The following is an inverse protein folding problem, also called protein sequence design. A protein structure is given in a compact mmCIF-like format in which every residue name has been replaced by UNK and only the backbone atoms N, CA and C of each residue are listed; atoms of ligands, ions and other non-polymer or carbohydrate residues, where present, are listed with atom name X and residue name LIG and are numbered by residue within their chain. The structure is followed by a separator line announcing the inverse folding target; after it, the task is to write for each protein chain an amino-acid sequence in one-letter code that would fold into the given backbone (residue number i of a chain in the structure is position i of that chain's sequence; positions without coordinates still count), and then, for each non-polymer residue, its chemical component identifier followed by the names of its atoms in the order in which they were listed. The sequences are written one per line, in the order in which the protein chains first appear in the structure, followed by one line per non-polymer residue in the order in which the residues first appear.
data_IF_676837691808
#
_entry.id   IF_676837691808
#
_cell.length_a   1.000
_cell.length_b   1.000
_cell.length_c   1.000
_cell.angle_alpha   90.00
_cell.angle_beta   90.00
_cell.angle_gamma   90.00
#
_symmetry.space_group_name_H-M   'P 1'
#
loop_
_entity.id
_entity.type
_entity.pdbx_description
1 polymer ?
#
# COMPACT_ATOMS: atom_id res chain seq x y z
N UNK A 1 6.30 -24.61 34.71
CA UNK A 1 6.83 -24.21 33.12
C UNK A 1 6.29 -22.79 32.71
N UNK A 2 7.46 -21.29 32.04
CA UNK A 2 6.43 -20.35 31.61
C UNK A 2 6.01 -20.71 30.16
N UNK A 3 4.69 -20.29 30.20
CA UNK A 3 4.16 -20.80 28.64
C UNK A 3 4.84 -19.46 27.44
N UNK A 4 5.31 -18.54 27.80
CA UNK A 4 5.90 -17.30 26.94
C UNK A 4 6.75 -18.33 25.72
N UNK A 5 6.84 -18.84 25.67
CA UNK A 5 7.80 -19.68 24.34
C UNK A 5 7.26 -20.79 23.59
N UNK A 6 5.79 -21.41 23.87
CA UNK A 6 5.47 -22.32 23.38
C UNK A 6 4.56 -21.87 22.15
N UNK A 7 4.57 -22.33 21.31
CA UNK A 7 4.54 -21.85 19.62
C UNK A 7 3.11 -22.76 19.72
N UNK A 8 2.10 -21.77 19.34
CA UNK A 8 0.79 -22.14 19.23
C UNK A 8 0.25 -23.49 18.07
N UNK A 9 -0.68 -24.16 18.68
CA UNK A 9 -0.90 -25.63 17.94
C UNK A 9 -1.43 -25.32 16.37
N UNK A 10 -1.70 -23.93 15.93
CA UNK A 10 -2.24 -23.46 14.71
C UNK A 10 -0.71 -23.81 13.72
N UNK A 11 -0.16 -22.64 14.40
CA UNK A 11 1.67 -22.32 13.58
C UNK A 11 2.27 -23.74 13.28
N UNK A 12 2.31 -24.75 14.44
CA UNK A 12 3.24 -25.94 14.41
C UNK A 12 2.21 -27.00 13.28
N UNK A 13 0.87 -26.76 12.72
CA UNK A 13 0.32 -27.52 11.89
C UNK A 13 0.83 -26.83 10.30
N UNK A 14 1.20 -25.18 10.30
CA UNK A 14 1.48 -24.77 8.93
C UNK A 14 3.26 -24.95 8.80
N UNK A 15 3.64 -25.92 9.91
CA UNK A 15 4.92 -25.72 9.50
C UNK A 15 5.81 -24.91 10.56
N UNK A 16 5.31 -23.79 11.24
CA UNK A 16 5.76 -22.80 11.94
C UNK A 16 6.18 -23.62 13.33
N UNK A 17 7.22 -23.72 13.44
CA UNK A 17 7.43 -24.95 15.13
C UNK A 17 8.67 -24.39 16.00
N UNK A 18 8.84 -23.10 15.71
CA UNK A 18 9.92 -22.80 16.98
C UNK A 18 10.44 -20.59 16.31
N UNK A 19 10.92 -20.23 17.26
CA UNK A 19 10.61 -18.84 17.34
C UNK A 19 12.72 -18.74 17.61
N UNK A 20 13.00 -17.82 16.57
CA UNK A 20 14.02 -17.63 16.84
C UNK A 20 15.26 -17.17 17.82
N UNK A 21 13.86 -16.37 18.70
CA UNK A 21 14.63 -15.64 20.50
C UNK A 21 14.18 -16.48 21.35
N UNK A 22 14.79 -16.75 22.48
CA UNK A 22 14.50 -17.13 24.00
C UNK A 22 13.39 -16.73 25.06
N UNK A 23 13.55 -15.64 24.36
CA UNK A 23 13.22 -14.24 25.09
C UNK A 23 11.16 -14.12 25.55
N UNK A 24 10.63 -13.67 26.50
CA UNK A 24 9.29 -14.29 26.52
C UNK A 24 8.83 -12.87 25.28
N UNK A 25 7.84 -13.35 24.96
CA UNK A 25 6.57 -12.91 24.17
C UNK A 25 6.06 -10.91 24.82
N UNK A 26 6.01 -10.01 24.05
CA UNK A 26 5.90 -8.78 24.60
C UNK A 26 4.52 -8.46 24.86
N UNK A 27 3.44 -10.09 24.16
CA UNK A 27 1.87 -9.72 24.07
C UNK A 27 1.19 -8.65 23.30
N UNK A 28 0.13 -7.97 24.00
CA UNK A 28 -0.44 -7.05 22.94
C UNK A 28 -1.47 -7.13 21.67
N UNK A 29 -1.65 -6.22 21.57
CA UNK A 29 -2.60 -6.37 20.15
C UNK A 29 -2.35 -5.48 18.72
N UNK A 30 -1.62 -5.53 17.74
CA UNK A 30 -1.54 -4.96 16.70
C UNK A 30 -2.92 -4.71 15.86
N UNK A 31 -2.95 -3.77 15.22
CA UNK A 31 -3.76 -3.08 14.20
C UNK A 31 -5.14 -2.64 14.62
N UNK A 32 -4.89 -2.17 16.08
CA UNK A 32 -6.37 -1.65 16.57
C UNK A 32 -7.00 -0.67 16.01
N UNK A 33 -5.93 0.71 15.54
CA UNK A 33 -6.41 1.63 14.91
C UNK A 33 -5.78 1.32 13.58
N UNK A 34 -6.36 2.29 12.35
CA UNK A 34 -5.95 2.44 11.15
C UNK A 34 -4.31 2.47 11.05
N UNK A 35 -4.14 3.32 11.72
CA UNK A 35 -2.77 4.50 12.20
C UNK A 35 -1.77 3.31 12.82
N UNK A 36 -2.50 2.38 13.27
CA UNK A 36 -1.19 1.21 14.07
C UNK A 36 -0.31 0.82 13.17
N UNK A 37 -0.58 1.06 11.64
CA UNK A 37 -0.09 0.29 10.35
C UNK A 37 0.47 1.33 9.21
N UNK A 38 1.37 1.81 9.42
CA UNK A 38 2.08 2.66 8.37
C UNK A 38 2.90 1.74 7.21
N UNK A 39 2.93 1.71 5.96
CA UNK A 39 3.31 0.73 5.03
C UNK A 39 3.83 2.25 4.42
N UNK A 40 5.11 2.50 3.76
CA UNK A 40 5.83 3.26 2.93
C UNK A 40 6.13 2.19 1.59
N UNK A 41 6.10 2.11 0.76
CA UNK A 41 6.45 1.62 -0.80
C UNK A 41 8.28 1.75 -0.79
N UNK A 42 9.21 1.35 -1.00
CA UNK A 42 10.90 1.53 -1.15
C UNK A 42 10.58 1.22 -2.31
N UNK A 43 11.30 2.07 -3.31
CA UNK A 43 11.43 2.03 -4.57
C UNK A 43 12.78 2.51 -5.37
N UNK A 44 14.05 2.09 -6.00
CA UNK A 44 14.69 2.55 -6.42
C UNK A 44 14.37 3.28 -8.39
N UNK A 45 13.78 2.76 -8.54
CA UNK A 45 13.06 3.41 -9.75
C UNK A 45 13.04 4.79 -9.71
N UNK A 46 13.88 5.75 -10.65
CA UNK A 46 13.98 6.98 -10.70
C UNK A 46 12.88 7.11 -11.83
N UNK A 47 12.02 8.78 -11.37
CA UNK A 47 11.71 9.27 -12.17
C UNK A 47 12.12 9.86 -13.39
N UNK A 48 12.09 10.52 -14.18
CA UNK A 48 11.98 11.40 -15.24
C UNK A 48 11.04 12.78 -15.01
N UNK A 49 11.52 13.68 -16.34
CA UNK A 49 10.42 15.02 -16.23
C UNK A 49 9.80 14.78 -17.11
N UNK A 50 9.88 13.36 -18.60
CA UNK A 50 9.77 13.21 -19.65
C UNK A 50 9.54 11.70 -19.50
N UNK A 51 8.40 10.94 -20.50
CA UNK A 51 7.53 10.09 -20.48
C UNK A 51 6.28 10.29 -20.64
N UNK A 52 5.78 9.06 -21.48
CA UNK A 52 3.99 8.97 -21.50
C UNK A 52 3.12 8.53 -19.95
N UNK A 53 3.57 7.71 -19.39
CA UNK A 53 3.85 7.30 -17.89
C UNK A 53 3.44 8.88 -17.10
N UNK A 54 2.74 8.87 -16.22
CA UNK A 54 2.18 9.79 -15.00
C UNK A 54 2.50 9.03 -14.04
N UNK A 55 4.09 9.35 -12.97
CA UNK A 55 4.10 8.61 -11.93
C UNK A 55 3.78 9.42 -10.38
N UNK A 56 2.97 8.75 -9.50
CA UNK A 56 2.15 9.72 -8.21
C UNK A 56 2.56 8.91 -7.07
N UNK A 57 2.65 9.28 -6.29
CA UNK A 57 2.43 8.34 -5.22
C UNK A 57 0.80 8.69 -4.67
N UNK A 58 0.82 7.55 -4.28
CA UNK A 58 -0.80 7.28 -3.66
C UNK A 58 -0.41 6.89 -2.28
N UNK A 59 -1.15 7.79 -1.22
CA UNK A 59 -1.28 7.51 0.38
C UNK A 59 -2.92 7.34 0.24
N UNK A 60 -2.97 6.45 0.71
CA UNK A 60 -4.58 5.67 1.38
C UNK A 60 -4.53 5.18 2.43
N UNK A 61 -6.10 5.69 3.30
CA UNK A 61 -5.81 4.98 4.75
C UNK A 61 -7.29 4.15 4.65
N UNK A 62 -7.43 3.28 5.10
CA UNK A 62 -8.45 1.95 5.20
C UNK A 62 -9.30 2.30 3.45
N UNK A 63 -8.18 1.55 2.85
CA UNK A 63 -8.61 1.63 0.86
C UNK A 63 -8.19 0.42 0.85
N UNK A 64 -8.78 -0.28 -0.38
CA UNK A 64 -8.18 -1.16 -1.03
C UNK A 64 -7.32 -0.34 -2.74
N UNK A 65 -6.58 -0.94 -2.65
CA UNK A 65 -6.09 -0.40 -4.03
C UNK A 65 -6.75 0.00 -5.13
N UNK A 66 -7.01 -1.56 -5.86
CA UNK A 66 -7.99 -1.61 -7.06
C UNK A 66 -9.28 -0.80 -6.63
N UNK A 67 -9.91 -0.32 -5.57
CA UNK A 67 -10.90 0.28 -5.52
C UNK A 67 -10.66 1.40 -5.55
N UNK A 68 -9.13 2.18 -4.96
CA UNK A 68 -9.01 3.15 -5.41
C UNK A 68 -8.49 3.51 -6.88
N UNK A 69 -8.04 2.66 -7.83
CA UNK A 69 -8.03 2.56 -9.31
C UNK A 69 -9.11 2.61 -9.64
N UNK A 70 -10.10 1.88 -9.28
CA UNK A 70 -11.54 2.26 -10.23
C UNK A 70 -12.12 3.29 -10.32
N UNK A 71 -11.93 3.84 -8.77
CA UNK A 71 -12.42 5.10 -8.69
C UNK A 71 -11.97 6.39 -9.45
N UNK A 72 -10.62 6.48 -9.63
CA UNK A 72 -9.76 7.19 -10.34
C UNK A 72 -10.21 7.03 -12.02
N UNK A 73 -9.88 5.83 -12.26
CA UNK A 73 -10.27 5.66 -13.63
C UNK A 73 -11.73 5.81 -13.96
N UNK A 74 -12.80 5.96 -12.83
CA UNK A 74 -14.11 7.02 -13.54
C UNK A 74 -13.57 8.02 -13.38
N UNK A 75 -13.29 9.02 -12.63
CA UNK A 75 -13.07 9.88 -12.84
C UNK A 75 -12.52 10.89 -13.99
N UNK A 76 -11.15 10.27 -14.30
CA UNK A 76 -10.75 10.44 -15.30
C UNK A 76 -11.21 10.09 -16.74
N UNK A 77 -12.40 8.68 -16.63
CA UNK A 77 -12.84 8.55 -17.85
C UNK A 77 -12.33 7.99 -18.97
N UNK A 78 -10.90 6.61 -18.29
CA UNK A 78 -10.31 6.42 -18.87
C UNK A 78 -10.36 4.60 -18.22
N UNK A 79 -9.47 3.83 -19.12
CA UNK A 79 -9.55 2.25 -18.91
C UNK A 79 -8.62 2.72 -17.05
N UNK A 80 -9.10 1.46 -16.51
CA UNK A 80 -8.26 1.01 -15.29
C UNK A 80 -6.84 0.72 -15.75
N UNK A 81 -7.03 -0.17 -16.96
CA UNK A 81 -5.63 -1.05 -17.82
C UNK A 81 -4.55 -0.17 -17.82
N UNK A 82 -4.58 1.39 -18.06
CA UNK A 82 -4.17 2.33 -17.67
C UNK A 82 -3.25 2.54 -16.65
N UNK A 83 -3.16 1.95 -16.15
CA UNK A 83 -2.60 2.60 -14.46
C UNK A 83 -1.75 0.77 -13.89
N UNK A 84 -0.44 0.92 -13.58
CA UNK A 84 0.29 0.09 -12.79
C UNK A 84 0.86 0.38 -11.57
N UNK A 85 1.13 -0.52 -10.96
CA UNK A 85 1.61 -0.60 -9.77
C UNK A 85 2.86 -1.90 -9.48
N UNK A 86 3.69 -1.66 -8.72
CA UNK A 86 4.51 -2.72 -8.36
C UNK A 86 3.89 -3.88 -7.18
N UNK A 87 3.10 -3.72 -6.28
CA UNK A 87 2.58 -4.68 -5.87
C UNK A 87 1.33 -3.98 -4.57
N UNK A 88 0.40 -5.02 -4.09
CA UNK A 88 -0.39 -4.36 -3.33
C UNK A 88 -0.28 -4.35 -1.75
N UNK A 89 -0.83 -3.22 -1.09
CA UNK A 89 -0.72 -2.88 0.17
C UNK A 89 -1.74 -2.79 0.55
N UNK A 90 -1.61 -3.28 2.39
CA UNK A 90 -3.20 -3.54 2.79
C UNK A 90 -4.25 -2.81 3.07
N UNK A 91 -5.15 -3.21 2.87
CA UNK A 91 -6.42 -2.24 3.04
C UNK A 91 -6.40 -1.75 4.30
N UNK A 92 -6.16 -2.17 5.53
CA UNK A 92 -6.86 -1.50 6.65
C UNK A 92 -5.08 -1.30 7.58
N UNK A 93 -4.73 0.18 7.02
CA UNK A 93 -3.02 0.47 7.22
C UNK A 93 -3.48 1.98 6.80
N UNK A 94 -2.16 2.50 6.67
CA UNK A 94 -1.90 4.15 6.05
C UNK A 94 -0.93 3.64 5.51
N UNK A 95 -1.29 3.59 4.06
CA UNK A 95 -0.33 2.90 3.31
C UNK A 95 0.26 4.24 1.98
N UNK A 96 1.66 4.73 1.74
CA UNK A 96 1.85 4.89 0.43
C UNK A 96 2.63 4.64 -0.12
N UNK A 97 2.45 4.35 -1.78
CA UNK A 97 3.33 3.59 -3.15
C UNK A 97 2.95 4.28 -4.30
N UNK A 98 4.00 3.90 -5.00
CA UNK A 98 4.13 4.60 -6.32
C UNK A 98 2.85 4.11 -7.42
N UNK A 99 1.98 4.63 -8.20
CA UNK A 99 1.22 4.49 -8.63
C UNK A 99 1.82 5.01 -10.55
N UNK A 100 1.65 4.40 -12.06
CA UNK A 100 1.89 4.67 -13.00
C UNK A 100 0.41 4.83 -13.48
N UNK A 101 0.69 6.11 -14.49
CA UNK A 101 -1.00 5.99 -15.21
C UNK A 101 -0.67 6.23 -16.96
N UNK A 102 -0.74 5.65 -17.73
CA UNK A 102 -0.59 6.11 -19.12
C UNK A 102 -0.99 7.51 -19.46
N UNK A 103 -0.71 8.82 -20.12
CA UNK A 103 -1.18 9.42 -20.61
C UNK A 103 -2.53 10.11 -20.26
N UNK A 104 -2.28 10.49 -19.09
CA UNK A 104 -2.78 12.08 -18.19
C UNK A 104 -2.02 12.64 -17.56
N UNK A 105 -2.07 13.94 -17.95
CA UNK A 105 -1.86 15.00 -17.35
C UNK A 105 -1.46 15.38 -15.72
N UNK A 106 -0.89 16.19 -14.83
CA UNK A 106 -0.78 16.22 -13.81
C UNK A 106 -1.93 16.56 -12.88
N UNK A 107 -2.18 17.80 -13.79
CA UNK A 107 -3.53 18.66 -13.85
C UNK A 107 -4.70 18.01 -13.70
N UNK A 108 -5.23 16.79 -14.52
CA UNK A 108 -5.77 16.10 -14.43
C UNK A 108 -6.08 15.14 -13.11
N UNK A 109 -5.16 14.56 -12.53
CA UNK A 109 -4.80 14.10 -11.43
C UNK A 109 -5.14 15.01 -10.12
N UNK A 110 -4.43 16.38 -9.86
CA UNK A 110 -4.83 17.27 -9.42
C UNK A 110 -6.61 17.33 -8.96
N UNK A 111 -7.04 18.02 -10.26
CA UNK A 111 -8.71 17.87 -9.70
C UNK A 111 -9.69 16.64 -9.16
N UNK A 112 -9.07 15.24 -8.86
CA UNK A 112 -9.51 14.33 -8.54
C UNK A 112 -9.58 14.69 -6.79
N UNK A 113 -10.72 14.51 -5.94
CA UNK A 113 -10.89 14.39 -4.49
C UNK A 113 -11.62 12.89 -4.16
N UNK A 114 -10.73 12.11 -3.17
CA UNK A 114 -11.64 10.79 -2.83
C UNK A 114 -10.99 11.09 -1.42
N UNK A 115 -12.45 11.01 -0.87
CA UNK A 115 -12.23 10.39 0.88
C UNK A 115 -10.87 9.96 1.39
N UNK A 116 -9.98 10.38 2.58
CA UNK A 116 -9.20 9.40 2.85
C UNK A 116 -8.05 8.55 1.63
N UNK A 117 -7.75 9.75 0.76
CA UNK A 117 -6.69 9.32 -0.36
C UNK A 117 -5.83 10.88 -0.97
N UNK A 118 -4.89 10.83 -0.55
CA UNK A 118 -4.23 11.87 -1.69
C UNK A 118 -2.72 11.39 -2.73
N UNK A 119 -3.13 12.28 -3.72
CA UNK A 119 -2.37 11.57 -4.74
C UNK A 119 -1.40 12.71 -5.06
N UNK A 120 -0.22 12.71 -5.49
CA UNK A 120 0.74 13.48 -5.44
C UNK A 120 1.75 13.07 -6.65
N UNK A 121 1.91 13.99 -7.74
CA UNK A 121 3.07 13.92 -9.23
C UNK A 121 3.99 14.01 -8.38
N UNK A 122 4.87 12.81 -9.09
CA UNK A 122 6.29 13.01 -8.41
C UNK A 122 7.33 12.67 -9.62
N UNK A 123 6.60 12.35 -11.01
CA UNK A 123 7.29 12.79 -12.37
C UNK A 123 6.63 11.92 -13.27
N UNK A 124 7.75 11.40 -14.45
CA UNK A 124 7.28 10.43 -15.44
C UNK A 124 8.01 9.65 -15.81
N UNK A 125 7.82 8.54 -16.71
CA UNK A 125 8.54 6.97 -16.79
C UNK A 125 8.10 7.03 -18.71
#
# INVERSE_FOLDING_TARGET
MNNATMVPQLEQKIGMELYLTKTPGVGGEIRQLIDDFYVEEFSNIKESKEGRYLIFELTKRDWDTHHVIRDLSRSLGISQKRFGWAGTKDKRALTKQKISIWDVSEEALENINLPRVELHAIGRS
#
